data_IF_865041704705
#
_entry.id   IF_865041704705
#
_cell.length_a   1.000
_cell.length_b   1.000
_cell.length_c   1.000
_cell.angle_alpha   90.00
_cell.angle_beta   90.00
_cell.angle_gamma   90.00
#
_symmetry.space_group_name_H-M   'P 1'
#
loop_
_entity.id
_entity.type
_entity.pdbx_description
1 polymer ?
#
# COMPACT_ATOMS: atom_id res chain seq x y z
N UNK A 1 26.55 45.02 -18.39
CA UNK A 1 27.77 45.00 -19.81
C UNK A 1 28.66 45.79 -19.05
N UNK A 2 29.79 44.48 -18.91
CA UNK A 2 30.88 44.73 -18.73
C UNK A 2 31.80 45.37 -20.40
N UNK A 3 32.64 46.42 -20.13
CA UNK A 3 33.55 47.30 -21.22
C UNK A 3 34.98 46.25 -20.50
N UNK A 4 35.71 46.18 -21.28
CA UNK A 4 36.91 45.64 -20.72
C UNK A 4 38.31 46.70 -20.59
N UNK A 5 39.31 47.21 -19.38
CA UNK A 5 40.41 47.74 -20.12
C UNK A 5 41.53 46.65 -19.65
N UNK A 6 42.44 46.89 -20.62
CA UNK A 6 43.54 45.84 -20.54
C UNK A 6 44.58 45.84 -19.96
N UNK A 7 45.52 44.92 -19.48
CA UNK A 7 46.53 44.10 -19.08
C UNK A 7 47.36 44.46 -20.18
N UNK A 8 48.57 45.49 -19.70
CA UNK A 8 50.35 44.69 -20.80
C UNK A 8 51.02 45.86 -19.93
N UNK A 9 51.61 45.08 -19.56
CA UNK A 9 53.42 45.18 -18.77
C UNK A 9 53.89 44.06 -18.38
N UNK A 10 54.85 43.64 -19.17
CA UNK A 10 55.55 42.19 -18.74
C UNK A 10 56.67 42.79 -18.43
N UNK A 11 57.75 42.30 -16.98
CA UNK A 11 58.71 41.90 -16.72
C UNK A 11 60.07 43.04 -16.32
N UNK A 12 60.18 42.95 -15.15
CA UNK A 12 61.49 42.39 -14.86
C UNK A 12 62.10 42.97 -13.42
N UNK A 13 62.50 42.17 -12.23
CA UNK A 13 63.38 41.76 -11.59
C UNK A 13 63.33 43.20 -10.69
N UNK A 14 63.82 42.73 -9.43
CA UNK A 14 63.90 43.59 -8.14
C UNK A 14 62.49 44.19 -7.49
N UNK A 15 62.17 44.06 -6.55
CA UNK A 15 60.75 44.29 -5.60
C UNK A 15 60.09 45.77 -5.18
N UNK A 16 59.60 46.57 -6.43
CA UNK A 16 58.86 47.24 -6.06
C UNK A 16 57.80 47.06 -4.92
N UNK A 17 57.53 47.24 -3.62
CA UNK A 17 56.55 47.01 -3.14
C UNK A 17 55.70 48.53 -3.48
N UNK A 18 54.18 48.07 -4.15
CA UNK A 18 53.90 49.50 -4.50
C UNK A 18 52.24 48.59 -4.03
N UNK A 19 51.91 49.28 -2.61
CA UNK A 19 50.80 48.74 -2.44
C UNK A 19 49.35 50.10 -3.31
N UNK A 20 48.62 48.77 -3.82
CA UNK A 20 47.53 49.55 -4.40
C UNK A 20 46.25 49.48 -3.09
N UNK A 21 46.09 49.82 -2.40
CA UNK A 21 44.95 49.81 -1.75
C UNK A 21 43.95 49.79 -3.00
N UNK A 22 42.93 48.80 -3.25
CA UNK A 22 41.55 48.97 -3.70
C UNK A 22 41.12 49.44 -2.62
N UNK A 23 40.71 50.75 -2.33
CA UNK A 23 39.33 51.20 -1.41
C UNK A 23 37.91 51.10 -2.23
N UNK A 24 37.69 50.13 -2.94
CA UNK A 24 36.89 50.21 -3.06
C UNK A 24 35.29 48.61 -2.37
N UNK A 25 34.79 49.17 -1.72
CA UNK A 25 33.79 48.43 -0.79
C UNK A 25 32.67 48.01 -1.96
N UNK A 26 32.32 47.04 -1.77
CA UNK A 26 30.78 46.45 -2.48
C UNK A 26 30.00 47.54 -2.02
N UNK A 27 28.74 47.37 -2.93
CA UNK A 27 27.84 48.51 -3.02
C UNK A 27 26.97 48.15 -1.30
N UNK A 28 26.68 47.13 -0.96
CA UNK A 28 26.18 46.67 0.43
C UNK A 28 27.09 46.82 1.65
N UNK A 29 27.86 47.05 1.23
CA UNK A 29 29.11 47.49 2.73
C UNK A 29 28.90 48.65 2.84
N UNK A 30 29.21 49.85 1.61
CA UNK A 30 29.28 51.00 2.21
C UNK A 30 27.77 51.84 2.62
N UNK A 31 26.84 51.28 2.47
CA UNK A 31 25.32 51.36 3.73
C UNK A 31 25.85 50.98 5.16
N UNK A 32 26.81 50.22 5.71
CA UNK A 32 26.55 50.32 6.75
C UNK A 32 28.11 50.93 7.58
N UNK A 33 28.96 52.22 6.76
CA UNK A 33 29.56 53.05 7.64
C UNK A 33 29.35 54.70 7.68
N UNK A 34 28.30 55.17 7.06
CA UNK A 34 27.75 55.88 7.10
C UNK A 34 26.41 55.91 8.33
N UNK A 35 26.25 56.18 8.92
CA UNK A 35 24.98 56.60 10.01
C UNK A 35 24.89 58.09 9.76
N UNK A 36 24.13 58.23 8.32
CA UNK A 36 22.96 59.16 8.06
C UNK A 36 22.12 59.36 9.30
N UNK A 37 21.83 60.23 10.11
CA UNK A 37 20.45 60.36 10.64
C UNK A 37 19.53 60.42 9.84
N UNK A 38 18.19 59.94 10.22
CA UNK A 38 17.37 60.19 9.58
C UNK A 38 16.59 61.47 9.39
N UNK A 39 16.67 61.90 7.97
CA UNK A 39 16.52 63.72 7.71
C UNK A 39 14.94 63.42 7.71
N UNK A 40 13.98 62.27 7.92
CA UNK A 40 12.49 62.63 8.19
C UNK A 40 12.42 62.02 9.84
N UNK A 41 11.44 62.47 10.62
CA UNK A 41 10.92 62.22 12.08
C UNK A 41 11.57 63.14 12.64
N UNK A 42 12.48 64.41 12.45
CA UNK A 42 12.90 65.68 12.95
C UNK A 42 12.44 66.57 13.65
N UNK A 43 11.10 67.07 13.22
CA UNK A 43 10.55 68.07 13.50
C UNK A 43 8.70 68.08 13.03
N UNK A 44 7.91 68.25 13.92
CA UNK A 44 6.53 68.18 14.51
C UNK A 44 5.55 68.39 13.61
N UNK A 45 6.03 68.54 12.19
CA UNK A 45 4.97 69.41 10.62
C UNK A 45 5.64 68.21 9.96
N UNK A 46 5.93 66.88 9.74
CA UNK A 46 6.14 66.51 8.67
C UNK A 46 5.18 65.76 7.94
N UNK A 47 4.30 65.15 8.52
CA UNK A 47 3.04 64.77 8.49
C UNK A 47 2.01 65.84 7.18
N UNK A 48 2.44 66.66 7.25
CA UNK A 48 1.58 67.78 6.17
C UNK A 48 2.37 67.69 4.56
N UNK A 49 3.44 67.08 4.30
CA UNK A 49 4.13 67.10 3.22
C UNK A 49 3.50 65.42 2.76
N UNK A 50 3.62 65.37 1.13
CA UNK A 50 3.16 64.51 0.52
C UNK A 50 3.77 63.33 0.79
N UNK A 51 3.77 62.01 1.04
CA UNK A 51 5.04 60.88 0.84
C UNK A 51 5.82 61.09 -0.10
N UNK A 52 6.80 60.48 -0.29
CA UNK A 52 7.88 60.07 -1.32
C UNK A 52 8.51 58.84 -1.72
N UNK A 53 8.40 58.01 -2.33
CA UNK A 53 8.99 56.27 -2.20
C UNK A 53 10.71 56.78 -2.09
N UNK A 54 11.01 57.59 -2.73
CA UNK A 54 12.54 57.48 -3.49
C UNK A 54 13.13 57.96 -1.79
N UNK A 55 12.73 59.09 -1.17
CA UNK A 55 13.13 59.52 0.00
C UNK A 55 13.18 58.76 0.92
N UNK A 56 11.76 58.58 1.16
CA UNK A 56 11.52 57.99 2.52
C UNK A 56 11.51 56.60 2.52
N UNK A 57 11.60 55.40 1.77
CA UNK A 57 11.36 53.91 1.65
C UNK A 57 12.58 53.52 0.65
N UNK A 58 13.38 54.32 -0.66
CA UNK A 58 14.61 53.67 -1.16
C UNK A 58 15.62 54.66 -0.48
N UNK A 59 15.72 55.85 -0.22
CA UNK A 59 17.02 56.31 0.55
C UNK A 59 17.28 55.92 2.16
N UNK A 60 15.69 55.68 2.56
CA UNK A 60 15.86 55.78 4.53
C UNK A 60 14.46 54.58 4.45
N UNK A 61 15.18 53.73 5.67
CA UNK A 61 14.22 52.82 6.13
C UNK A 61 12.61 53.49 6.20
N UNK A 62 11.52 53.14 6.27
CA UNK A 62 10.28 53.72 6.12
C UNK A 62 9.44 52.72 7.02
N UNK A 63 8.76 53.20 7.97
CA UNK A 63 7.38 52.60 8.69
C UNK A 63 6.43 52.06 7.78
N UNK A 64 5.39 51.07 8.23
CA UNK A 64 4.55 50.32 7.71
C UNK A 64 3.66 51.34 7.32
N UNK A 65 3.30 52.92 8.40
CA UNK A 65 2.80 54.10 7.75
C UNK A 65 3.36 55.11 7.06
N UNK A 66 4.44 54.99 7.06
CA UNK A 66 5.33 56.05 5.66
C UNK A 66 4.65 55.33 4.42
N UNK A 67 5.05 53.89 4.20
CA UNK A 67 5.12 53.55 3.41
C UNK A 67 3.67 53.15 2.31
N UNK A 68 2.44 53.43 3.39
CA UNK A 68 1.46 53.59 3.32
C UNK A 68 0.73 55.04 2.62
N UNK A 69 1.53 56.30 3.25
CA UNK A 69 1.21 57.79 2.33
C UNK A 69 1.47 57.18 1.34
N UNK A 70 2.65 56.78 0.72
CA UNK A 70 3.04 56.65 -0.60
C UNK A 70 1.62 56.02 -1.87
N UNK A 71 1.65 55.22 -1.31
CA UNK A 71 0.90 54.54 -1.89
C UNK A 71 -0.74 54.27 -2.09
N UNK A 72 -1.70 55.05 -2.54
CA UNK A 72 -3.13 55.16 -1.80
C UNK A 72 -3.81 54.27 -1.89
N UNK A 73 -3.48 53.04 -2.29
CA UNK A 73 -4.05 51.42 -2.38
C UNK A 73 -3.35 50.28 -1.46
N UNK A 74 -3.77 50.02 -0.60
CA UNK A 74 -3.58 48.93 -0.33
C UNK A 74 -3.24 47.58 -1.06
N UNK A 75 -3.31 47.73 -1.94
CA UNK A 75 -3.31 46.24 -2.98
C UNK A 75 -1.73 46.57 -3.93
N UNK A 76 -1.07 47.42 -3.35
CA UNK A 76 0.47 47.30 -4.23
C UNK A 76 1.26 47.24 -3.18
N UNK A 77 1.53 47.04 -1.54
CA UNK A 77 2.56 46.21 -0.39
C UNK A 77 2.54 45.12 -0.66
N UNK A 78 1.97 44.52 -1.35
CA UNK A 78 2.36 42.85 -1.61
C UNK A 78 2.43 42.22 -2.74
N UNK A 79 3.37 42.23 -3.79
CA UNK A 79 3.55 41.04 -4.57
C UNK A 79 5.09 41.42 -5.31
N UNK A 80 5.46 40.63 -4.99
CA UNK A 80 7.07 40.56 -5.51
C UNK A 80 6.79 39.00 -6.44
N UNK A 81 7.62 38.93 -7.72
CA UNK A 81 7.16 37.76 -8.79
C UNK A 81 7.71 36.68 -7.60
N UNK A 82 6.65 35.80 -7.50
CA UNK A 82 7.18 34.37 -6.33
C UNK A 82 7.37 33.15 -7.71
N UNK A 83 7.63 33.67 -8.91
CA UNK A 83 8.48 32.59 -9.20
C UNK A 83 9.78 32.97 -9.83
N UNK A 84 9.92 33.89 -9.62
CA UNK A 84 11.92 33.80 -9.46
C UNK A 84 12.56 33.69 -8.30
N UNK A 85 13.14 33.36 -7.99
CA UNK A 85 13.44 31.75 -9.12
C UNK A 85 12.72 30.78 -9.26
N UNK A 86 12.14 30.33 -10.31
CA UNK A 86 11.26 29.75 -10.42
C UNK A 86 11.40 27.86 -9.88
N UNK A 87 10.13 28.14 -8.89
CA UNK A 87 9.95 27.00 -7.37
C UNK A 87 9.64 25.58 -8.38
N UNK A 88 8.79 25.69 -9.33
CA UNK A 88 8.81 24.65 -10.28
C UNK A 88 9.23 23.51 -10.42
N UNK A 89 9.16 22.39 -10.85
CA UNK A 89 10.18 21.30 -10.98
C UNK A 89 9.61 20.55 -12.25
N UNK A 90 10.68 19.76 -12.86
CA UNK A 90 10.42 19.14 -13.60
C UNK A 90 9.63 19.82 -14.98
N UNK A 91 9.74 20.37 -15.59
CA UNK A 91 9.12 21.24 -16.56
C UNK A 91 8.20 22.22 -16.55
N UNK A 92 7.54 21.61 -15.18
CA UNK A 92 6.51 23.22 -14.81
C UNK A 92 6.34 24.44 -15.13
N UNK A 93 5.27 24.81 -15.71
CA UNK A 93 5.07 26.09 -15.92
C UNK A 93 4.45 26.86 -14.12
N UNK A 94 5.29 27.94 -14.19
CA UNK A 94 4.87 28.53 -13.03
C UNK A 94 3.98 30.18 -13.26
N UNK A 95 2.78 30.17 -12.41
CA UNK A 95 2.10 31.76 -11.94
C UNK A 95 1.97 32.37 -11.09
N UNK A 96 2.54 33.32 -11.08
CA UNK A 96 2.39 34.18 -9.91
C UNK A 96 0.88 34.76 -9.57
N UNK A 97 0.66 34.53 -8.19
CA UNK A 97 -0.36 34.74 -7.70
C UNK A 97 -0.46 35.86 -6.15
N UNK A 98 -1.77 35.98 -5.85
CA UNK A 98 -1.40 37.52 -4.81
C UNK A 98 -0.56 36.51 -2.98
N UNK A 99 0.42 36.80 -3.53
CA UNK A 99 1.39 36.24 -1.76
C UNK A 99 1.85 34.62 -2.00
N UNK A 100 1.52 34.17 -3.00
CA UNK A 100 1.84 32.50 -3.78
C UNK A 100 2.23 32.48 -4.59
N UNK A 101 2.85 31.59 -5.37
CA UNK A 101 2.80 31.11 -6.84
C UNK A 101 1.79 29.75 -7.06
N UNK A 102 1.70 29.01 -8.11
CA UNK A 102 1.10 28.60 -8.75
C UNK A 102 1.79 27.56 -9.98
N UNK A 103 2.15 26.54 -9.31
CA UNK A 103 2.63 25.32 -10.49
C UNK A 103 1.70 24.49 -11.25
N UNK A 104 1.86 24.90 -12.61
CA UNK A 104 0.96 23.66 -13.40
C UNK A 104 1.96 22.50 -13.84
N UNK A 105 1.81 21.56 -13.15
CA UNK A 105 2.37 20.32 -13.40
C UNK A 105 2.39 19.59 -14.43
N UNK A 106 3.10 18.97 -15.69
CA UNK A 106 2.87 18.13 -17.09
C UNK A 106 2.50 16.82 -16.30
N UNK A 107 1.72 16.31 -17.33
CA UNK A 107 1.17 14.92 -16.70
C UNK A 107 2.34 14.08 -16.22
N UNK A 108 1.83 13.56 -15.30
CA UNK A 108 2.87 12.07 -14.46
C UNK A 108 3.33 13.22 -13.14
N UNK A 109 2.96 14.30 -12.84
CA UNK A 109 3.96 14.70 -11.79
C UNK A 109 2.74 15.65 -10.73
N UNK A 110 2.65 15.85 -9.72
CA UNK A 110 1.91 16.47 -8.83
C UNK A 110 3.01 16.94 -7.50
N UNK A 111 1.79 17.97 -6.74
CA UNK A 111 3.26 18.44 -5.63
C UNK A 111 2.55 19.36 -5.84
N UNK A 112 3.04 20.88 -4.76
CA UNK A 112 3.41 22.11 -4.63
C UNK A 112 3.94 23.00 -6.06
N UNK A 113 4.95 21.96 -6.17
CA UNK A 113 6.44 22.30 -6.90
C UNK A 113 6.65 21.23 -8.20
N UNK A 114 5.56 20.63 -8.36
CA UNK A 114 5.52 19.40 -9.19
C UNK A 114 6.71 18.58 -9.04
N UNK A 115 7.13 18.60 -7.77
CA UNK A 115 8.44 17.57 -7.57
C UNK A 115 8.20 15.91 -6.71
N UNK A 116 6.69 15.44 -7.07
CA UNK A 116 5.96 13.87 -6.87
C UNK A 116 5.87 13.23 -8.41
N UNK A 117 7.18 12.37 -8.58
CA UNK A 117 6.93 11.88 -10.19
C UNK A 117 5.63 10.71 -9.48
N UNK A 118 4.78 10.35 -10.39
CA UNK A 118 3.69 9.42 -10.54
C UNK A 118 4.48 8.43 -11.79
N UNK A 119 5.18 7.58 -11.54
CA UNK A 119 5.74 6.34 -12.13
C UNK A 119 5.00 5.11 -12.03
N UNK A 120 5.15 4.69 -12.29
CA UNK A 120 3.79 2.83 -12.47
C UNK A 120 5.11 2.46 -11.14
N UNK A 121 6.36 2.99 -10.98
CA UNK A 121 6.88 2.34 -9.91
C UNK A 121 6.61 3.03 -8.61
N UNK A 122 5.92 4.27 -8.76
CA UNK A 122 5.71 5.07 -7.52
C UNK A 122 4.34 4.94 -7.10
N UNK A 123 3.99 4.42 -5.87
CA UNK A 123 2.72 4.20 -5.62
C UNK A 123 1.28 4.03 -6.72
N UNK A 124 2.00 2.83 -7.29
CA UNK A 124 1.51 1.82 -9.01
C UNK A 124 1.19 3.56 -9.76
N UNK A 125 1.46 4.60 -10.14
CA UNK A 125 0.95 5.64 -10.62
C UNK A 125 -0.58 6.08 -10.44
N UNK A 126 -1.07 6.31 -9.37
CA UNK A 126 -2.00 6.43 -8.90
C UNK A 126 -3.52 5.80 -9.22
N UNK A 127 -3.03 4.37 -10.17
CA UNK A 127 -4.03 3.58 -10.36
C UNK A 127 -4.36 2.58 -9.21
N UNK A 128 -5.73 2.60 -8.84
CA UNK A 128 -6.14 1.12 -8.17
C UNK A 128 -6.29 -0.16 -8.33
N UNK A 129 -6.38 -0.74 -9.68
CA UNK A 129 -5.65 -1.82 -9.71
C UNK A 129 -4.18 -1.88 -10.77
N UNK A 130 -4.25 -1.58 -11.81
CA UNK A 130 -3.20 -1.83 -12.99
C UNK A 130 -2.39 -0.30 -13.25
N UNK A 131 -1.76 -0.53 -13.79
CA UNK A 131 -0.86 0.53 -14.10
C UNK A 131 0.07 0.21 -15.56
N UNK A 132 0.37 0.96 -17.12
CA UNK A 132 0.62 0.79 -17.73
C UNK A 132 1.36 2.09 -18.08
N UNK A 133 3.10 1.99 -18.37
CA UNK A 133 3.26 3.57 -19.40
C UNK A 133 2.82 3.39 -20.31
N UNK A 134 2.46 4.01 -21.36
CA UNK A 134 2.01 4.10 -22.95
C UNK A 134 2.10 5.59 -23.05
N UNK A 135 3.61 5.72 -23.85
CA UNK A 135 3.52 7.02 -24.76
C UNK A 135 2.62 7.82 -25.85
N UNK A 136 1.61 8.63 -25.76
CA UNK A 136 2.52 10.12 -24.58
C UNK A 136 2.01 10.26 -23.22
N UNK A 137 1.26 9.16 -22.70
CA UNK A 137 0.78 9.32 -21.66
C UNK A 137 2.04 8.41 -20.36
N UNK A 138 2.44 9.09 -19.71
CA UNK A 138 3.02 8.56 -19.03
C UNK A 138 3.02 7.70 -17.98
N UNK A 139 1.24 7.21 -17.71
CA UNK A 139 0.42 6.42 -16.94
C UNK A 139 -0.90 6.15 -17.37
N UNK A 140 -0.93 5.21 -17.89
CA UNK A 140 -2.53 4.44 -18.09
C UNK A 140 -3.15 3.20 -17.46
N UNK A 141 -4.27 3.42 -15.98
CA UNK A 141 -4.88 3.20 -15.41
C UNK A 141 -5.66 1.67 -16.03
N UNK A 142 -5.68 0.22 -15.44
CA UNK A 142 -6.91 -0.68 -16.17
C UNK A 142 -7.24 -1.06 -14.91
N UNK A 143 -8.35 -1.67 -14.99
CA UNK A 143 -9.06 -2.86 -13.48
C UNK A 143 -8.85 -3.73 -13.83
N UNK A 144 -9.00 -4.63 -12.79
CA UNK A 144 -9.69 -6.01 -12.52
C UNK A 144 -10.73 -6.79 -12.92
N UNK A 145 -11.12 -7.87 -13.46
CA UNK A 145 -12.15 -8.44 -13.69
C UNK A 145 -13.31 -8.32 -12.98
N UNK A 146 -14.45 -7.97 -13.64
CA UNK A 146 -15.49 -7.42 -12.71
C UNK A 146 -15.81 -5.83 -12.14
N UNK A 147 -14.78 -4.78 -12.78
CA UNK A 147 -14.09 -3.73 -12.45
C UNK A 147 -14.33 -2.68 -13.61
N UNK A 148 -15.08 -1.75 -13.54
CA UNK A 148 -14.66 -0.58 -14.66
C UNK A 148 -13.99 0.55 -14.30
N UNK A 149 -13.33 1.20 -14.83
CA UNK A 149 -11.98 2.24 -14.76
C UNK A 149 -13.22 3.59 -14.68
N UNK A 150 -13.15 3.95 -13.18
CA UNK A 150 -14.07 5.26 -13.01
C UNK A 150 -13.36 6.45 -13.78
N UNK A 151 -13.96 7.87 -14.22
CA UNK A 151 -14.33 8.67 -14.86
C UNK A 151 -12.40 9.51 -14.65
N UNK A 152 -12.17 9.55 -13.39
CA UNK A 152 -10.92 10.30 -12.84
C UNK A 152 -9.62 9.45 -13.64
N UNK A 153 -9.80 7.94 -14.39
CA UNK A 153 -9.36 7.47 -15.10
C UNK A 153 -8.02 6.69 -14.25
N UNK A 154 -8.16 6.35 -13.01
CA UNK A 154 -7.40 6.10 -12.05
C UNK A 154 -7.94 5.09 -11.36
N UNK A 155 -9.40 5.52 -10.42
CA UNK A 155 -10.31 4.39 -9.68
C UNK A 155 -10.71 3.47 -10.63
N UNK A 156 -10.90 2.35 -9.71
CA UNK A 156 -11.58 1.36 -10.34
C UNK A 156 -13.24 0.84 -9.64
N UNK A 157 -13.76 0.84 -9.99
CA UNK A 157 -15.60 0.55 -9.26
C UNK A 157 -15.98 -1.00 -9.65
N UNK A 158 -16.83 -1.30 -8.83
CA UNK A 158 -17.49 -2.56 -9.30
C UNK A 158 -18.27 -2.61 -10.26
N UNK A 159 -18.27 -3.51 -11.08
CA UNK A 159 -19.14 -3.71 -12.38
C UNK A 159 -20.22 -4.66 -12.17
N UNK A 160 -19.91 -5.78 -11.55
CA UNK A 160 -20.70 -6.76 -11.27
C UNK A 160 -21.51 -6.86 -9.99
N UNK A 161 -21.99 -7.66 -9.30
CA UNK A 161 -22.06 -7.93 -7.74
C UNK A 161 -21.41 -8.28 -7.33
N UNK A 162 -20.47 -9.02 -7.52
CA UNK A 162 -19.11 -9.99 -6.83
C UNK A 162 -18.06 -9.86 -7.69
N UNK A 163 -17.64 -8.77 -7.89
CA UNK A 163 -16.37 -8.43 -9.13
C UNK A 163 -15.23 -9.35 -7.98
N UNK A 164 -13.99 -10.10 -9.02
CA UNK A 164 -12.88 -10.77 -7.93
C UNK A 164 -12.27 -9.91 -6.84
N UNK A 165 -11.58 -10.15 -6.03
CA UNK A 165 -11.01 -9.94 -4.67
C UNK A 165 -11.68 -9.49 -3.94
N UNK A 166 -13.06 -9.14 -3.83
CA UNK A 166 -13.53 -7.86 -2.98
C UNK A 166 -14.42 -8.96 -2.36
N UNK A 167 -14.45 -8.47 -0.63
CA UNK A 167 -14.84 -9.43 -0.12
C UNK A 167 -16.35 -8.42 0.64
N UNK A 168 -17.58 -9.48 0.26
CA UNK A 168 -18.80 -8.73 0.47
C UNK A 168 -19.97 -9.68 1.50
N UNK A 169 -19.27 -10.51 2.28
CA UNK A 169 -19.81 -11.31 3.61
C UNK A 169 -20.40 -10.22 4.68
N UNK A 170 -21.58 -9.99 4.81
CA UNK A 170 -22.29 -9.08 5.57
C UNK A 170 -21.71 -8.88 7.03
N UNK A 171 -21.42 -10.42 7.50
CA UNK A 171 -20.71 -10.17 9.28
C UNK A 171 -19.09 -9.86 9.25
N UNK A 172 -18.52 -9.92 7.76
CA UNK A 172 -17.31 -9.66 7.30
C UNK A 172 -17.14 -7.64 7.64
N UNK A 173 -18.20 -7.12 7.12
CA UNK A 173 -18.65 -5.70 7.02
C UNK A 173 -18.78 -5.00 7.97
N UNK A 174 -19.58 -5.48 9.35
CA UNK A 174 -19.89 -5.42 10.56
C UNK A 174 -18.15 -5.50 11.27
N UNK A 175 -18.09 -6.34 11.00
CA UNK A 175 -17.01 -6.12 11.77
C UNK A 175 -15.69 -4.95 11.64
N UNK A 176 -15.16 -4.79 10.56
CA UNK A 176 -14.42 -3.73 9.77
C UNK A 176 -15.05 -2.31 10.21
N UNK A 177 -16.56 -1.91 10.18
CA UNK A 177 -17.24 -0.99 10.59
C UNK A 177 -16.69 -1.05 12.39
N UNK A 178 -16.88 -1.81 13.11
CA UNK A 178 -16.41 -2.01 14.56
C UNK A 178 -15.59 -1.74 14.83
N UNK A 179 -14.04 -2.22 14.51
CA UNK A 179 -12.53 -1.80 14.59
C UNK A 179 -12.38 -0.33 13.87
N UNK A 180 -13.11 0.51 13.08
CA UNK A 180 -13.14 1.54 12.58
C UNK A 180 -13.69 2.84 13.89
N UNK A 181 -14.69 2.10 14.55
CA UNK A 181 -14.97 3.21 16.10
C UNK A 181 -14.19 2.49 17.49
N UNK A 182 -13.34 2.19 17.00
CA UNK A 182 -12.42 2.07 18.54
C UNK A 182 -10.99 2.84 17.97
N UNK A 183 -11.42 3.87 17.27
CA UNK A 183 -10.35 5.02 17.03
C UNK A 183 -11.00 6.27 18.19
N UNK A 184 -10.68 6.50 19.39
CA UNK A 184 -11.13 7.07 19.86
C UNK A 184 -10.60 8.35 19.59
N UNK A 185 -11.45 9.75 19.03
CA UNK A 185 -11.49 10.64 19.06
C UNK A 185 -10.25 10.99 19.75
N UNK A 186 -9.26 11.70 18.84
CA UNK A 186 -8.14 12.75 19.31
C UNK A 186 -8.87 14.15 18.43
N UNK A 187 -9.95 14.79 19.08
CA UNK A 187 -10.42 15.81 18.66
C UNK A 187 -9.60 16.83 19.51
N UNK A 188 -8.86 17.71 18.94
CA UNK A 188 -8.29 18.96 19.42
C UNK A 188 -8.66 19.81 19.53
N UNK A 189 -9.09 19.97 20.85
CA UNK A 189 -9.56 20.98 21.52
C UNK A 189 -9.97 22.57 20.79
N UNK A 190 -10.91 22.92 20.53
CA UNK A 190 -11.02 24.83 20.57
C UNK A 190 -12.05 25.13 21.22
N UNK A 191 -11.96 25.47 21.96
CA UNK A 191 -12.70 26.65 23.01
C UNK A 191 -14.05 26.83 22.58
N UNK A 192 -14.48 26.68 23.34
CA UNK A 192 -15.77 28.05 23.54
C UNK A 192 -16.59 27.53 25.19
N UNK A 193 -16.97 28.27 25.73
CA UNK A 193 -16.79 28.51 27.41
C UNK A 193 -18.71 28.51 27.56
N UNK A 194 -19.05 28.12 28.93
CA UNK A 194 -20.15 28.03 29.79
C UNK A 194 -21.60 27.29 29.16
N UNK A 195 -22.13 26.58 30.03
CA UNK A 195 -22.60 27.14 30.96
C UNK A 195 -23.13 25.53 32.28
N UNK A 196 -22.89 25.95 33.27
CA UNK A 196 -23.57 24.86 34.38
C UNK A 196 -24.94 24.58 34.55
N UNK A 197 -24.83 23.28 34.76
CA UNK A 197 -26.25 23.02 35.73
C UNK A 197 -26.19 21.71 36.19
N UNK A 198 -25.98 21.23 37.32
CA UNK A 198 -26.10 19.72 38.15
C UNK A 198 -27.64 19.45 38.07
N UNK A 199 -27.90 18.60 38.10
CA UNK A 199 -29.34 17.44 38.93
C UNK A 199 -29.25 16.22 39.15
N UNK A 200 -28.53 15.93 40.05
CA UNK A 200 -28.67 14.88 41.04
C UNK A 200 -28.68 13.26 40.57
N UNK A 201 -27.70 12.72 41.16
CA UNK A 201 -27.26 10.86 41.72
C UNK A 201 -28.63 10.54 42.21
N UNK A 202 -28.93 9.73 42.53
CA UNK A 202 -29.65 8.59 43.53
C UNK A 202 -29.07 7.35 43.21
N UNK A 203 -27.93 7.26 44.17
CA UNK A 203 -27.11 5.75 44.58
C UNK A 203 -27.59 5.51 45.85
N UNK A 204 -28.42 4.89 46.35
CA UNK A 204 -28.19 4.46 47.97
C UNK A 204 -26.65 3.49 48.00
N UNK A 205 -25.83 4.32 48.85
CA UNK A 205 -24.86 4.21 49.72
C UNK A 205 -25.45 2.43 50.49
N UNK A 206 -24.54 1.67 50.84
CA UNK A 206 -23.45 1.41 51.83
C UNK A 206 -22.23 0.65 51.97
N UNK A 207 -20.76 0.72 52.31
CA UNK A 207 -19.74 0.05 51.83
C UNK A 207 -19.12 -1.08 52.92
N UNK A 208 -17.86 -2.28 52.30
CA UNK A 208 -16.91 -2.67 53.09
C UNK A 208 -16.98 -3.92 52.11
N UNK A 209 -15.46 -4.07 51.89
CA UNK A 209 -14.11 -4.03 52.17
C UNK A 209 -13.15 -3.94 51.10
N UNK A 210 -12.11 -3.64 51.32
CA UNK A 210 -10.71 -3.30 50.52
C UNK A 210 -10.75 -5.23 50.09
N UNK A 211 -11.19 -5.59 49.08
CA UNK A 211 -10.05 -6.58 48.29
C UNK A 211 -9.59 -6.28 46.90
N UNK A 212 -8.45 -6.50 47.11
CA UNK A 212 -6.87 -6.51 46.26
C UNK A 212 -7.88 -6.99 44.59
N UNK A 213 -7.51 -5.93 43.03
CA UNK A 213 -7.91 -6.54 42.35
C UNK A 213 -6.73 -7.38 41.85
N UNK A 214 -7.56 -8.53 41.81
CA UNK A 214 -6.82 -9.67 40.98
C UNK A 214 -7.05 -9.60 39.72
N UNK A 215 -5.83 -9.16 39.11
CA UNK A 215 -5.63 -8.87 37.31
C UNK A 215 -5.93 -10.70 37.17
N UNK A 216 -7.68 -10.74 36.49
CA UNK A 216 -7.46 -12.07 36.32
C UNK A 216 -7.10 -11.91 34.64
N UNK A 217 -5.65 -12.76 34.74
CA UNK A 217 -5.08 -13.34 33.08
C UNK A 217 -6.84 -13.24 32.42
N UNK A 218 -6.99 -12.21 31.72
CA UNK A 218 -7.43 -13.37 30.22
C UNK A 218 -6.91 -13.77 29.86
N UNK A 219 -6.96 -15.61 30.12
CA UNK A 219 -6.38 -16.73 29.04
C UNK A 219 -6.62 -16.33 27.70
N UNK A 220 -5.73 -15.90 27.45
CA UNK A 220 -5.77 -15.96 25.44
C UNK A 220 -5.60 -17.27 25.31
N UNK A 221 -6.96 -17.86 25.09
CA UNK A 221 -6.92 -19.35 24.23
C UNK A 221 -6.31 -19.19 22.86
N UNK A 222 -5.31 -19.82 22.90
CA UNK A 222 -4.91 -20.08 21.48
C UNK A 222 -5.03 -20.48 19.96
N UNK A 223 -4.88 -19.71 19.61
CA UNK A 223 -5.92 -19.51 18.10
C UNK A 223 -4.93 -20.62 17.32
N UNK A 224 -5.50 -21.30 16.45
CA UNK A 224 -4.87 -22.34 15.99
C UNK A 224 -4.84 -23.02 14.73
N UNK A 225 -3.93 -21.69 13.75
CA UNK A 225 -2.41 -22.04 13.29
C UNK A 225 -1.09 -21.71 13.72
N UNK A 226 -0.09 -22.32 13.70
CA UNK A 226 0.99 -21.81 14.48
C UNK A 226 1.40 -20.43 13.98
N UNK A 227 0.39 -19.18 15.54
CA UNK A 227 -0.02 -17.97 15.76
C UNK A 227 -1.03 -17.30 14.28
N UNK A 228 -1.85 -18.41 13.78
CA UNK A 228 -2.94 -17.61 12.76
C UNK A 228 -4.47 -17.60 13.69
N UNK A 229 -5.29 -16.78 12.93
CA UNK A 229 -6.71 -16.96 13.51
C UNK A 229 -7.66 -17.62 13.04
N UNK A 230 -8.75 -17.70 13.75
CA UNK A 230 -10.16 -18.27 12.90
C UNK A 230 -10.57 -17.48 12.21
N UNK A 231 -10.60 -17.68 10.98
CA UNK A 231 -11.80 -16.40 9.89
C UNK A 231 -12.84 -16.21 10.64
N UNK A 232 -13.41 -15.19 9.97
CA UNK A 232 -14.61 -14.55 10.01
C UNK A 232 -15.52 -15.87 8.95
N UNK A 233 -16.36 -16.14 9.19
CA UNK A 233 -17.31 -16.63 7.68
C UNK A 233 -17.88 -15.84 6.29
N UNK A 234 -17.19 -15.86 5.44
CA UNK A 234 -17.33 -15.13 4.34
C UNK A 234 -15.69 -14.40 4.17
N UNK A 235 -14.87 -14.14 5.12
CA UNK A 235 -14.04 -13.72 5.09
C UNK A 235 -12.95 -13.67 3.55
N UNK A 236 -12.90 -14.99 3.33
CA UNK A 236 -11.85 -15.79 2.39
C UNK A 236 -12.70 -16.48 1.46
N UNK A 237 -13.73 -15.73 0.61
CA UNK A 237 -14.92 -16.56 -0.13
C UNK A 237 -14.35 -16.73 -1.33
N UNK A 238 -13.41 -16.77 -1.84
CA UNK A 238 -11.72 -17.33 -2.94
C UNK A 238 -11.53 -18.82 -2.60
N UNK A 239 -11.49 -18.80 -1.39
CA UNK A 239 -10.87 -20.46 -0.88
C UNK A 239 -11.78 -21.12 -0.97
N UNK A 240 -11.43 -22.61 -1.33
CA UNK A 240 -12.03 -23.96 -1.99
C UNK A 240 -11.24 -24.89 -0.93
N UNK A 241 -12.00 -25.90 -0.59
CA UNK A 241 -11.78 -27.05 -0.18
C UNK A 241 -11.64 -27.99 -1.30
N UNK A 242 -10.18 -28.74 -1.50
CA UNK A 242 -10.55 -29.96 -2.61
C UNK A 242 -10.52 -31.08 -1.73
N UNK A 243 -11.61 -31.98 -1.89
CA UNK A 243 -11.51 -32.82 -1.75
C UNK A 243 -10.93 -34.41 -2.46
N UNK A 244 -10.25 -34.85 -2.68
CA UNK A 244 -9.38 -36.36 -3.07
C UNK A 244 -9.94 -37.82 -2.40
N UNK A 245 -10.34 -38.26 -2.97
CA UNK A 245 -10.50 -39.65 -3.01
C UNK A 245 -9.97 -40.44 -3.78
N UNK A 246 -8.77 -40.93 -3.04
CA UNK A 246 -7.77 -42.27 -3.76
C UNK A 246 -8.39 -43.68 -3.27
N UNK A 247 -7.59 -44.70 -3.62
CA UNK A 247 -7.29 -45.96 -3.48
C UNK A 247 -6.45 -46.06 -1.85
N UNK A 248 -6.14 -45.27 -1.22
CA UNK A 248 -5.10 -44.80 0.29
C UNK A 248 -6.28 -44.62 0.94
N UNK A 249 -7.13 -43.24 0.91
CA UNK A 249 -8.71 -42.99 1.94
C UNK A 249 -9.08 -41.35 1.10
N UNK A 250 -9.67 -40.77 2.17
CA UNK A 250 -10.09 -39.34 1.98
C UNK A 250 -8.69 -38.91 2.41
N UNK A 251 -8.16 -37.52 1.13
CA UNK A 251 -7.10 -36.78 1.61
C UNK A 251 -8.18 -35.06 1.11
N UNK A 252 -7.50 -34.30 1.82
CA UNK A 252 -8.26 -32.66 1.16
C UNK A 252 -6.80 -31.54 0.81
N UNK A 253 -7.09 -30.75 -0.15
CA UNK A 253 -6.40 -29.93 0.02
C UNK A 253 -6.71 -28.23 -0.39
N UNK A 254 -6.20 -27.24 -0.02
CA UNK A 254 -6.60 -25.88 -0.92
C UNK A 254 -6.58 -26.00 -1.93
N UNK A 255 -7.53 -24.43 -2.27
CA UNK A 255 -7.34 -24.15 -3.83
C UNK A 255 -8.13 -22.41 -3.66
N UNK A 256 -7.71 -21.96 -4.84
CA UNK A 256 -8.50 -20.52 -5.30
C UNK A 256 -9.33 -20.87 -6.16
N UNK A 257 -10.97 -19.67 -6.05
CA UNK A 257 -11.77 -19.81 -7.49
C UNK A 257 -11.31 -18.47 -8.72
N UNK A 258 -10.80 -19.31 -9.26
CA UNK A 258 -10.28 -18.15 -10.79
C UNK A 258 -11.65 -17.31 -11.39
N UNK A 259 -12.57 -18.04 -11.73
CA UNK A 259 -13.94 -17.84 -12.37
C UNK A 259 -14.89 -18.45 -12.06
N UNK A 260 -15.98 -18.44 -12.36
CA UNK A 260 -17.23 -19.91 -12.25
C UNK A 260 -17.00 -21.28 -12.44
N UNK A 261 -15.95 -21.41 -13.24
CA UNK A 261 -15.69 -22.78 -13.69
C UNK A 261 -14.33 -23.25 -13.35
N UNK A 262 -13.87 -22.27 -12.62
CA UNK A 262 -11.95 -22.82 -12.40
C UNK A 262 -11.52 -22.91 -11.15
N UNK A 263 -10.92 -23.42 -10.65
CA UNK A 263 -10.12 -23.22 -9.71
C UNK A 263 -8.57 -23.31 -9.82
N UNK A 264 -7.86 -22.71 -9.49
CA UNK A 264 -6.32 -23.19 -9.14
C UNK A 264 -5.73 -23.63 -7.83
N UNK A 265 -4.80 -24.87 -7.59
CA UNK A 265 -4.62 -25.57 -6.49
C UNK A 265 -3.22 -25.82 -7.15
N UNK A 266 -2.45 -26.41 -6.28
CA UNK A 266 -1.31 -27.42 -5.84
C UNK A 266 -1.21 -28.75 -7.00
N UNK A 267 0.01 -28.94 -7.80
CA UNK A 267 -0.24 -30.20 -9.09
C UNK A 267 0.09 -31.09 -8.20
N UNK A 268 1.10 -30.66 -7.07
CA UNK A 268 1.35 -32.51 -5.88
C UNK A 268 0.44 -32.70 -5.37
N UNK A 269 -1.25 -32.30 -5.22
CA UNK A 269 -2.03 -32.56 -4.66
C UNK A 269 -3.21 -33.79 -5.39
N UNK A 270 -2.70 -33.88 -6.74
CA UNK A 270 -3.35 -34.55 -7.67
C UNK A 270 -2.85 -35.78 -8.06
N UNK A 271 -3.29 -36.53 -8.42
CA UNK A 271 -2.86 -37.76 -9.06
C UNK A 271 -2.82 -38.54 -10.12
N UNK A 272 -3.13 -38.83 -11.45
CA UNK A 272 -3.92 -40.00 -12.53
C UNK A 272 -5.00 -40.62 -11.97
N UNK A 273 -6.28 -40.14 -12.00
CA UNK A 273 -7.11 -41.00 -11.80
C UNK A 273 -8.02 -40.82 -10.57
N UNK A 274 -7.72 -39.43 -9.63
CA UNK A 274 -8.18 -38.89 -8.59
C UNK A 274 -9.71 -38.46 -8.85
N UNK A 275 -10.54 -39.10 -8.06
CA UNK A 275 -12.12 -38.72 -8.44
C UNK A 275 -11.81 -37.10 -7.05
N UNK A 276 -11.83 -36.02 -8.07
CA UNK A 276 -11.98 -34.79 -7.22
C UNK A 276 -12.92 -33.87 -6.83
N UNK A 277 -13.43 -33.81 -5.77
CA UNK A 277 -14.21 -32.91 -5.51
C UNK A 277 -14.12 -31.61 -5.32
N UNK A 278 -14.79 -30.39 -5.48
CA UNK A 278 -14.16 -29.05 -5.02
C UNK A 278 -15.58 -28.05 -4.39
N UNK A 279 -15.28 -28.40 -2.93
CA UNK A 279 -16.23 -27.38 -2.03
C UNK A 279 -15.93 -26.26 -2.06
N UNK A 280 -16.91 -24.93 -2.34
CA UNK A 280 -16.71 -23.44 -2.15
C UNK A 280 -17.78 -23.29 -1.11
N UNK A 281 -17.53 -21.86 -0.63
CA UNK A 281 -18.08 -21.36 0.43
C UNK A 281 -18.06 -22.08 1.46
N UNK A 282 -17.43 -23.01 1.84
CA UNK A 282 -17.02 -23.95 3.08
C UNK A 282 -16.32 -23.16 4.22
N UNK A 283 -17.04 -23.32 5.62
CA UNK A 283 -15.82 -22.58 6.56
C UNK A 283 -16.07 -23.73 7.92
N UNK A 284 -16.85 -24.23 7.81
CA UNK A 284 -16.31 -25.39 9.72
C UNK A 284 -17.10 -26.79 8.58
N UNK A 285 -15.42 -27.87 8.29
CA UNK A 285 -15.67 -28.84 8.15
C UNK A 285 -16.53 -29.97 8.29
N UNK A 286 -16.89 -29.58 9.66
CA UNK A 286 -17.81 -30.82 10.50
C UNK A 286 -19.16 -30.61 10.41
N UNK A 287 -19.56 -29.30 9.98
CA UNK A 287 -21.24 -28.52 10.02
C UNK A 287 -21.72 -28.89 9.04
N UNK A 288 -22.65 -29.24 8.95
CA UNK A 288 -23.21 -29.88 7.19
C UNK A 288 -24.29 -28.87 7.44
N UNK A 289 -24.56 -27.75 8.26
CA UNK A 289 -25.70 -26.78 8.27
C UNK A 289 -25.44 -25.10 7.68
N UNK A 290 -24.27 -25.11 7.07
CA UNK A 290 -23.43 -23.69 6.64
C UNK A 290 -24.29 -22.96 5.98
N UNK A 291 -24.76 -24.15 4.72
CA UNK A 291 -25.56 -23.90 3.78
C UNK A 291 -25.10 -22.65 2.44
N UNK A 292 -24.01 -22.56 2.80
CA UNK A 292 -23.20 -21.86 1.71
C UNK A 292 -22.33 -22.76 0.92
N UNK A 293 -21.90 -23.57 1.26
CA UNK A 293 -21.41 -24.63 -0.03
C UNK A 293 -21.97 -25.03 -0.97
N UNK A 294 -20.81 -25.14 -1.99
CA UNK A 294 -21.70 -25.16 -3.28
C UNK A 294 -20.06 -26.39 -3.72
N UNK A 295 -20.85 -27.44 -3.81
CA UNK A 295 -19.67 -28.91 -4.05
C UNK A 295 -20.10 -28.64 -6.12
N UNK A 296 -19.04 -28.85 -6.52
CA UNK A 296 -18.57 -29.64 -7.60
C UNK A 296 -17.35 -30.62 -7.99
N UNK A 297 -17.42 -31.81 -9.39
CA UNK A 297 -16.38 -31.99 -9.33
C UNK A 297 -15.73 -31.61 -10.63
N UNK A 298 -14.39 -31.91 -10.07
CA UNK A 298 -13.43 -31.83 -11.47
C UNK A 298 -13.51 -32.94 -12.70
N UNK A 299 -14.48 -32.69 -13.35
CA UNK A 299 -14.10 -32.71 -14.73
C UNK A 299 -12.71 -32.74 -15.98
N UNK A 300 -11.94 -31.67 -15.87
CA UNK A 300 -10.60 -31.75 -16.23
C UNK A 300 -9.42 -31.20 -15.06
N UNK A 301 -8.57 -32.28 -15.06
CA UNK A 301 -7.53 -31.72 -14.45
C UNK A 301 -6.13 -31.39 -15.08
N UNK A 302 -5.82 -30.28 -14.90
CA UNK A 302 -4.54 -29.61 -15.66
C UNK A 302 -3.50 -29.16 -14.52
N UNK A 303 -2.59 -30.09 -14.22
CA UNK A 303 -1.20 -30.09 -13.79
C UNK A 303 -0.28 -28.90 -15.00
N UNK A 304 0.45 -27.97 -14.43
CA UNK A 304 0.86 -26.89 -15.34
C UNK A 304 1.85 -28.09 -16.26
N UNK A 305 2.33 -28.44 -17.83
CA UNK A 305 2.98 -29.35 -18.61
C UNK A 305 4.12 -29.07 -18.45
N UNK A 306 4.92 -28.88 -17.83
CA UNK A 306 6.47 -28.90 -16.90
C UNK A 306 6.31 -29.54 -15.92
N UNK A 307 5.57 -29.88 -15.20
CA UNK A 307 5.28 -30.32 -13.89
C UNK A 307 5.41 -31.80 -14.09
N UNK A 308 6.19 -32.41 -13.21
CA UNK A 308 7.04 -33.77 -13.10
C UNK A 308 7.14 -34.61 -11.73
N UNK A 309 6.10 -35.11 -11.10
CA UNK A 309 6.14 -35.64 -9.26
C UNK A 309 7.27 -36.50 -9.44
N UNK A 310 8.03 -37.34 -10.63
CA UNK A 310 8.84 -38.16 -10.03
C UNK A 310 10.11 -37.42 -10.53
N UNK A 311 10.41 -36.16 -11.09
CA UNK A 311 11.73 -35.51 -11.05
C UNK A 311 11.63 -34.25 -9.93
N UNK A 312 10.91 -33.89 -10.26
CA UNK A 312 10.98 -32.58 -8.81
C UNK A 312 9.18 -32.20 -9.04
N UNK A 313 9.01 -32.28 -7.68
CA UNK A 313 7.27 -32.73 -6.80
C UNK A 313 6.95 -31.48 -6.83
N UNK A 314 7.82 -30.39 -6.79
CA UNK A 314 7.56 -29.05 -6.64
C UNK A 314 8.57 -27.88 -7.32
N UNK A 315 8.27 -28.76 -8.54
CA UNK A 315 9.01 -27.80 -9.81
C UNK A 315 7.53 -27.55 -10.77
N UNK A 316 7.16 -25.99 -10.28
CA UNK A 316 5.74 -26.06 -11.43
C UNK A 316 4.53 -26.46 -10.85
N UNK A 317 4.49 -26.57 -9.53
CA UNK A 317 4.02 -27.06 -8.69
C UNK A 317 2.25 -26.06 -8.85
N UNK A 318 1.63 -26.47 -9.72
CA UNK A 318 0.29 -25.80 -9.76
C UNK A 318 -0.23 -26.43 -10.84
N UNK A 319 -1.39 -26.23 -10.99
CA UNK A 319 -2.44 -27.14 -11.21
C UNK A 319 -3.89 -26.54 -11.27
N UNK A 320 -4.86 -26.32 -12.59
CA UNK A 320 -5.99 -26.23 -12.76
C UNK A 320 -7.01 -27.26 -12.95
N UNK A 321 -8.52 -27.05 -12.17
CA UNK A 321 -9.48 -27.63 -12.20
C UNK A 321 -10.16 -27.08 -12.88
N UNK A 322 -11.04 -27.58 -13.82
CA UNK A 322 -12.44 -27.40 -14.55
C UNK A 322 -13.71 -28.32 -13.64
N UNK A 323 -14.45 -27.28 -13.81
CA UNK A 323 -15.78 -27.61 -12.82
C UNK A 323 -17.02 -28.25 -14.17
N UNK A 324 -17.52 -29.66 -13.05
CA UNK A 324 -18.59 -29.77 -13.97
C UNK A 324 -19.68 -29.03 -14.35
N UNK A 325 -19.87 -27.72 -12.89
CA UNK A 325 -21.04 -27.05 -13.58
C UNK A 325 -20.68 -25.80 -13.01
N UNK A 326 -20.97 -24.59 -13.58
CA UNK A 326 -20.22 -23.27 -13.05
C UNK A 326 -21.03 -23.07 -11.63
N UNK A 327 -19.82 -22.55 -10.46
CA UNK A 327 -20.23 -21.63 -9.12
C UNK A 327 -21.37 -20.59 -9.52
N UNK A 328 -22.25 -20.09 -8.74
CA UNK A 328 -22.86 -19.40 -8.46
C UNK A 328 -21.91 -18.44 -7.45
N UNK A 329 -21.97 -17.12 -7.65
CA UNK A 329 -21.32 -16.13 -7.00
C UNK A 329 -22.53 -15.42 -6.11
N UNK A 330 -22.02 -15.39 -5.23
CA UNK A 330 -22.63 -14.90 -3.68
C UNK A 330 -21.49 -14.41 -3.07
N UNK A 331 -21.87 -13.77 -1.48
CA UNK A 331 -20.89 -13.14 -0.71
C UNK A 331 -20.04 -13.97 0.33
N UNK A 332 -20.21 -15.37 -0.02
CA UNK A 332 -19.49 -16.28 0.28
C UNK A 332 -18.57 -17.24 -0.99
N UNK A 333 -19.02 -16.86 -2.19
CA UNK A 333 -18.29 -17.16 -3.37
C UNK A 333 -18.09 -16.67 -4.18
N UNK A 334 -16.84 -16.34 -4.29
CA UNK A 334 -16.36 -15.23 -5.23
C UNK A 334 -14.70 -15.26 -5.57
N UNK A 335 -14.90 -14.98 -6.90
CA UNK A 335 -12.84 -15.44 -7.80
C UNK A 335 -12.00 -14.55 -6.65
N UNK A 336 -10.91 -15.18 -6.84
CA UNK A 336 -10.14 -14.20 -6.37
C UNK A 336 -9.29 -13.43 -7.78
N UNK A 337 -8.52 -12.04 -7.24
CA UNK A 337 -8.53 -11.59 -9.34
C UNK A 337 -6.94 -12.25 -9.32
N UNK A 338 -6.91 -11.79 -10.70
CA UNK A 338 -5.69 -12.38 -11.24
C UNK A 338 -4.99 -10.82 -11.67
N UNK A 339 -3.80 -10.73 -11.31
CA UNK A 339 -2.86 -9.25 -11.87
C UNK A 339 -2.05 -9.72 -12.96
N UNK A 340 -1.43 -8.64 -13.17
CA UNK A 340 -0.85 -8.94 -14.58
C UNK A 340 0.66 -9.22 -13.76
N UNK A 341 1.76 -10.02 -14.52
CA UNK A 341 3.19 -10.32 -14.53
C UNK A 341 3.56 -9.72 -13.43
N UNK A 342 3.77 -8.36 -13.61
CA UNK A 342 4.44 -6.98 -13.30
C UNK A 342 3.86 -6.48 -12.13
N UNK A 343 2.35 -6.49 -11.98
CA UNK A 343 2.06 -6.01 -10.92
C UNK A 343 2.00 -6.57 -9.55
N UNK A 344 1.81 -8.20 -10.09
CA UNK A 344 2.09 -9.25 -9.02
C UNK A 344 3.17 -9.23 -8.24
N UNK A 345 4.41 -9.10 -9.17
CA UNK A 345 5.24 -9.16 -8.29
C UNK A 345 5.43 -7.89 -7.31
N UNK A 346 5.21 -6.80 -7.94
CA UNK A 346 5.37 -5.55 -7.01
C UNK A 346 4.82 -5.96 -5.67
N UNK A 347 3.07 -6.30 -6.10
CA UNK A 347 2.19 -6.99 -5.04
C UNK A 347 3.18 -7.67 -3.74
N UNK A 348 3.61 -8.73 -4.83
CA UNK A 348 4.82 -9.84 -3.70
C UNK A 348 5.72 -9.20 -2.76
N UNK A 349 6.07 -8.15 -3.18
CA UNK A 349 7.37 -7.63 -2.44
C UNK A 349 7.20 -6.60 -1.47
N UNK A 350 6.03 -5.76 -1.65
CA UNK A 350 5.48 -4.74 -0.59
C UNK A 350 4.43 -4.63 -0.45
N UNK A 351 3.62 -5.59 -0.26
CA UNK A 351 2.34 -6.03 0.32
C UNK A 351 2.41 -6.86 1.42
N UNK A 352 1.73 -7.25 2.05
CA UNK A 352 1.72 -8.26 3.33
C UNK A 352 0.63 -9.53 2.73
N UNK A 353 1.19 -10.75 2.52
CA UNK A 353 0.45 -11.95 2.19
C UNK A 353 0.18 -12.46 3.27
N UNK A 354 -1.83 -13.02 2.91
CA UNK A 354 -2.49 -13.78 3.65
C UNK A 354 -2.76 -14.84 3.32
N UNK A 355 -2.12 -15.90 3.67
CA UNK A 355 -2.65 -17.56 3.61
C UNK A 355 -3.83 -17.55 4.22
N UNK A 356 -4.65 -18.66 3.65
CA UNK A 356 -5.83 -19.62 4.30
C UNK A 356 -5.64 -20.84 4.13
N UNK A 357 -6.78 -22.05 4.86
CA UNK A 357 -6.73 -23.06 4.73
C UNK A 357 -7.17 -23.59 5.77
N UNK A 358 -7.13 -24.95 5.90
CA UNK A 358 -8.18 -25.92 6.75
C UNK A 358 -6.31 -27.00 7.18
N UNK A 359 -5.21 -26.52 7.38
CA UNK A 359 -4.32 -27.50 7.15
C UNK A 359 -4.26 -27.63 8.73
N UNK A 360 -3.08 -28.56 9.22
CA UNK A 360 -2.70 -28.96 10.44
C UNK A 360 -2.44 -27.57 11.18
N UNK A 361 -2.73 -27.46 12.80
CA UNK A 361 -2.61 -26.41 13.04
C UNK A 361 -1.06 -26.40 14.03
N UNK A 362 -0.41 -26.74 13.74
CA UNK A 362 0.82 -27.27 14.08
C UNK A 362 1.45 -28.35 13.66
N UNK A 363 2.84 -28.69 13.56
CA UNK A 363 3.69 -29.94 12.86
C UNK A 363 3.26 -31.45 13.39
N UNK A 364 2.71 -31.88 12.24
CA UNK A 364 1.97 -33.07 12.82
C UNK A 364 0.43 -33.01 13.39
N UNK A 365 0.41 -31.60 13.53
CA UNK A 365 -1.42 -31.67 14.26
C UNK A 365 -2.35 -31.98 13.58
N UNK A 366 -3.38 -32.03 14.18
CA UNK A 366 -5.03 -32.04 13.49
C UNK A 366 -5.09 -31.09 12.68
N UNK A 367 -5.53 -31.43 11.72
CA UNK A 367 -6.25 -30.08 10.46
C UNK A 367 -7.45 -29.29 11.17
N UNK A 368 -7.53 -28.14 11.02
CA UNK A 368 -8.70 -27.10 11.67
C UNK A 368 -9.64 -27.66 11.09
N UNK A 369 -10.63 -27.47 11.89
CA UNK A 369 -12.34 -27.27 11.82
C UNK A 369 -12.59 -25.98 10.92
N UNK A 370 -12.35 -24.89 11.92
CA UNK A 370 -13.02 -23.77 11.23
C UNK A 370 -11.17 -23.74 10.26
N UNK A 371 -11.93 -22.53 8.89
CA UNK A 371 -11.63 -21.80 8.65
C UNK A 371 -10.28 -21.15 9.15
N UNK A 372 -9.10 -21.20 8.64
CA UNK A 372 -7.67 -20.22 9.22
C UNK A 372 -7.19 -19.44 8.47
N UNK A 373 -6.94 -18.07 9.02
CA UNK A 373 -5.76 -16.89 8.39
C UNK A 373 -5.13 -16.47 8.63
N UNK A 374 -3.80 -16.01 7.78
CA UNK A 374 -2.95 -15.65 8.90
C UNK A 374 -1.97 -14.96 7.71
N UNK A 375 -1.50 -13.85 8.08
CA UNK A 375 -0.61 -12.95 7.84
C UNK A 375 0.92 -12.85 7.74
N UNK A 376 1.22 -13.25 6.26
CA UNK A 376 2.85 -13.76 6.10
C UNK A 376 3.68 -12.65 5.68
N UNK A 377 5.08 -11.95 6.31
CA UNK A 377 5.86 -11.26 5.43
C UNK A 377 6.28 -11.89 4.41
N UNK A 378 6.48 -11.51 3.00
CA UNK A 378 7.68 -12.09 1.95
C UNK A 378 8.78 -11.91 2.44
N UNK A 379 9.78 -13.00 2.51
CA UNK A 379 10.86 -13.30 2.52
C UNK A 379 11.74 -13.12 1.30
N UNK A 380 12.71 -12.32 1.29
CA UNK A 380 14.10 -11.90 0.25
C UNK A 380 14.85 -13.38 -0.48
N UNK A 381 15.15 -13.53 -1.19
CA UNK A 381 15.13 -14.34 -2.20
C UNK A 381 16.48 -14.99 -1.52
N UNK A 382 17.64 -14.04 -1.15
CA UNK A 382 18.93 -14.45 -0.30
C UNK A 382 18.73 -15.42 0.52
N UNK A 383 17.84 -14.35 1.40
CA UNK A 383 17.45 -15.04 2.64
C UNK A 383 16.60 -16.63 2.67
N UNK A 384 16.03 -16.88 1.92
CA UNK A 384 15.16 -17.68 1.78
C UNK A 384 15.88 -19.05 1.03
N UNK A 385 16.74 -18.99 0.49
CA UNK A 385 18.02 -19.43 -0.40
C UNK A 385 18.79 -19.80 0.68
N UNK A 386 19.20 -19.37 1.73
CA UNK A 386 19.91 -19.51 3.00
C UNK A 386 19.56 -20.68 3.78
N UNK A 387 18.37 -20.44 3.97
CA UNK A 387 17.49 -21.11 5.28
C UNK A 387 17.02 -22.50 5.08
N UNK A 388 17.52 -23.25 3.82
CA UNK A 388 17.40 -24.28 3.46
C UNK A 388 18.35 -25.04 2.30
N UNK A 389 18.68 -26.36 2.37
CA UNK A 389 19.52 -27.49 2.17
C UNK A 389 18.55 -27.28 0.73
N UNK A 390 17.50 -27.31 0.25
CA UNK A 390 17.01 -27.74 -1.38
C UNK A 390 16.94 -26.43 -2.28
N UNK A 391 17.00 -26.70 -3.05
CA UNK A 391 16.73 -25.79 -4.37
C UNK A 391 16.12 -24.92 -4.33
N UNK A 392 15.82 -23.29 -3.85
CA UNK A 392 14.84 -22.76 -4.22
C UNK A 392 14.66 -22.21 -6.00
N UNK A 393 13.52 -22.83 -6.65
CA UNK A 393 13.74 -22.28 -8.05
C UNK A 393 13.06 -20.94 -8.02
N UNK A 394 13.30 -20.37 -9.49
CA UNK A 394 12.80 -19.14 -9.92
C UNK A 394 11.23 -18.99 -9.72
N UNK A 395 10.15 -19.95 -10.61
CA UNK A 395 9.13 -20.39 -9.86
C UNK A 395 8.41 -20.06 -8.64
N UNK A 396 9.80 -20.02 -7.32
CA UNK A 396 8.82 -20.01 -5.89
C UNK A 396 9.62 -18.95 -5.45
N UNK A 397 8.68 -19.08 -3.98
CA UNK A 397 8.82 -18.06 -3.30
C UNK A 397 8.38 -18.45 -1.87
N UNK A 398 9.71 -17.71 -0.43
CA UNK A 398 9.03 -17.93 0.54
C UNK A 398 8.40 -16.61 1.01
N UNK A 399 7.69 -17.61 2.57
CA UNK A 399 7.14 -16.55 3.10
C UNK A 399 6.82 -16.49 4.73
N UNK A 400 6.85 -15.79 5.54
CA UNK A 400 6.95 -16.19 6.74
C UNK A 400 7.98 -15.42 7.91
N UNK A 401 8.08 -15.90 8.98
CA UNK A 401 8.68 -14.99 10.22
C UNK A 401 10.20 -15.63 10.56
N UNK A 402 11.10 -14.69 10.71
CA UNK A 402 12.56 -15.80 10.81
C UNK A 402 12.40 -16.17 11.84
N UNK A 403 11.90 -15.75 13.05
CA UNK A 403 11.59 -16.23 14.56
C UNK A 403 10.94 -17.50 14.49
N UNK A 404 10.15 -18.14 13.31
CA UNK A 404 9.13 -19.14 13.33
C UNK A 404 8.11 -19.22 14.38
N UNK A 405 7.39 -19.86 14.65
CA UNK A 405 6.34 -19.75 15.68
C UNK A 405 4.98 -19.07 14.54
N UNK A 406 5.09 -18.85 13.57
CA UNK A 406 3.96 -18.64 12.23
C UNK A 406 3.99 -19.14 10.94
N UNK A 407 3.32 -20.30 10.42
CA UNK A 407 3.52 -20.60 9.72
C UNK A 407 2.27 -21.26 8.55
N UNK A 408 2.38 -21.60 7.55
CA UNK A 408 1.15 -22.64 6.79
C UNK A 408 1.83 -23.97 7.06
N UNK A 409 0.94 -24.89 7.34
CA UNK A 409 1.17 -26.36 7.67
C UNK A 409 0.44 -27.48 6.44
N UNK A 410 0.35 -28.65 6.83
CA UNK A 410 0.16 -29.85 6.30
C UNK A 410 -1.56 -29.97 5.84
N UNK A 411 -1.92 -29.64 4.74
CA UNK A 411 -3.33 -29.57 4.22
C UNK A 411 -3.83 -28.44 4.06
N UNK A 412 -3.00 -27.28 4.29
CA UNK A 412 -2.13 -25.60 3.46
C UNK A 412 -2.73 -26.06 1.74
N UNK A 413 -1.83 -26.86 1.76
CA UNK A 413 -1.44 -27.59 0.02
C UNK A 413 -2.31 -26.88 -0.81
N UNK A 414 -2.07 -26.32 -2.24
CA UNK A 414 -3.16 -25.51 -3.00
C UNK A 414 -3.56 -24.84 -2.17
N UNK A 415 -3.73 -24.32 -1.69
CA UNK A 415 -3.91 -22.65 -0.93
C UNK A 415 -3.71 -21.33 -1.24
N UNK A 416 -4.53 -20.39 -1.14
CA UNK A 416 -3.99 -19.05 -2.02
C UNK A 416 -3.07 -18.87 -0.66
N UNK A 417 -2.13 -17.70 -1.48
CA UNK A 417 -1.57 -16.51 -0.71
C UNK A 417 -1.65 -15.65 -1.60
N UNK A 418 -2.19 -14.44 -1.18
CA UNK A 418 -3.21 -13.34 -1.16
C UNK A 418 -2.57 -11.88 -1.06
N UNK A 419 -2.42 -10.97 -2.04
CA UNK A 419 -1.87 -9.75 -1.07
C UNK A 419 -3.06 -8.78 -1.46
N UNK A 420 -3.60 -7.71 -0.43
CA UNK A 420 -4.65 -7.24 -0.42
C UNK A 420 -3.73 -5.57 -1.10
N UNK A 421 -4.96 -4.67 -1.77
CA UNK A 421 -4.07 -3.58 -2.22
C UNK A 421 -5.17 -2.62 -2.31
N UNK A 422 -5.65 -1.45 -1.94
CA UNK A 422 -6.87 -1.14 -2.07
C UNK A 422 -8.30 -1.05 -1.66
N UNK A 423 -8.19 -2.58 -0.93
CA UNK A 423 -9.50 -2.96 -0.62
C UNK A 423 -10.06 -4.22 -1.82
N UNK A 424 -8.77 -4.38 -2.71
CA UNK A 424 -9.05 -5.79 -3.51
C UNK A 424 -7.95 -6.48 -3.47
N UNK A 425 -8.50 -8.05 -3.42
CA UNK A 425 -7.09 -9.12 -2.80
C UNK A 425 -6.71 -9.75 -4.70
N UNK A 426 -5.79 -9.77 -4.20
CA UNK A 426 -5.12 -10.29 -5.65
C UNK A 426 -4.34 -12.17 -5.57
N UNK A 427 -4.20 -12.73 -6.10
CA UNK A 427 -3.57 -13.96 -5.83
C UNK A 427 -1.85 -13.89 -6.13
N UNK A 428 -1.39 -14.07 -5.44
CA UNK A 428 0.08 -13.73 -5.60
C UNK A 428 1.17 -14.84 -5.50
N UNK A 429 0.73 -16.12 -4.87
CA UNK A 429 0.90 -17.25 -4.78
C UNK A 429 -0.23 -18.43 -4.21
N UNK A 430 0.40 -19.69 -4.54
CA UNK A 430 0.03 -20.84 -4.37
C UNK A 430 1.14 -21.63 -3.50
N UNK A 431 0.22 -22.45 -2.44
CA UNK A 431 0.48 -23.26 -0.97
C UNK A 431 1.41 -24.11 -1.52
N UNK A 432 2.76 -24.58 -1.31
CA UNK A 432 3.32 -25.92 -2.30
C UNK A 432 4.14 -26.57 -1.42
N UNK A 433 4.58 -25.96 -0.43
CA UNK A 433 5.71 -27.63 0.70
C UNK A 433 6.49 -26.48 1.72
N UNK A 434 6.63 -27.11 2.68
CA UNK A 434 7.68 -26.26 4.27
C UNK A 434 8.43 -27.88 4.45
N UNK A 435 9.64 -27.30 5.19
CA UNK A 435 10.51 -28.50 5.67
C UNK A 435 9.93 -29.12 7.36
N UNK A 436 9.31 -27.86 7.43
CA UNK A 436 9.04 -28.01 9.19
C UNK A 436 8.20 -26.75 9.54
N UNK A 437 6.38 -26.85 9.59
CA UNK A 437 5.60 -25.59 9.93
C UNK A 437 6.40 -25.03 11.30
N UNK A 438 6.70 -23.85 11.08
CA UNK A 438 6.75 -22.80 12.06
C UNK A 438 8.11 -23.25 12.68
N UNK A 439 9.33 -23.63 11.87
CA UNK A 439 10.61 -24.00 12.79
C UNK A 439 11.00 -22.60 12.85
N UNK A 440 11.95 -21.96 13.90
CA UNK A 440 12.57 -20.77 13.58
C UNK A 440 13.44 -20.84 12.66
N UNK A 441 13.84 -20.08 11.83
CA UNK A 441 14.70 -19.87 10.67
C UNK A 441 14.31 -20.09 9.30
N UNK A 442 12.75 -21.21 9.22
CA UNK A 442 12.62 -21.40 8.21
C UNK A 442 11.07 -21.58 7.53
N UNK A 443 10.85 -21.01 6.15
CA UNK A 443 9.67 -20.38 5.94
C UNK A 443 8.98 -21.44 4.80
N UNK A 444 7.49 -21.09 5.01
CA UNK A 444 6.55 -21.73 3.96
C UNK A 444 7.11 -21.18 2.37
N UNK A 445 7.10 -22.52 1.48
CA UNK A 445 7.71 -21.96 0.23
C UNK A 445 6.02 -22.35 -0.51
N UNK A 446 6.25 -21.05 -1.86
CA UNK A 446 5.03 -21.36 -2.08
C UNK A 446 5.23 -21.17 -3.73
N UNK A 447 4.73 -21.40 -4.72
CA UNK A 447 4.51 -21.34 -6.33
C UNK A 447 4.08 -19.86 -6.52
N UNK A 448 5.35 -19.35 -7.54
CA UNK A 448 4.79 -17.95 -7.73
C UNK A 448 4.29 -18.01 -8.99
N UNK A 449 2.91 -17.14 -8.68
CA UNK A 449 1.82 -17.05 -9.71
C UNK A 449 2.06 -16.19 -10.32
N UNK A 450 2.66 -14.88 -9.97
CA UNK A 450 3.22 -13.85 -11.58
C UNK A 450 3.67 -14.49 -12.75
N UNK A 451 4.70 -15.60 -12.41
CA UNK A 451 4.98 -17.02 -13.67
C UNK A 451 4.28 -17.59 -14.22
N UNK A 452 2.96 -17.62 -14.20
CA UNK A 452 1.72 -18.40 -14.61
C UNK A 452 0.67 -17.79 -14.82
N UNK A 453 1.05 -16.52 -14.62
CA UNK A 453 -0.61 -15.25 -15.29
C UNK A 453 -1.09 -15.76 -16.93
N UNK A 454 0.05 -15.94 -17.86
CA UNK A 454 -0.12 -15.91 -18.81
C UNK A 454 -1.21 -17.59 -19.12
N UNK A 455 -0.62 -18.35 -18.76
CA UNK A 455 -1.23 -19.62 -18.75
C UNK A 455 -2.54 -19.96 -17.87
N UNK A 456 -3.01 -19.39 -16.97
CA UNK A 456 -3.68 -19.22 -16.27
C UNK A 456 -4.89 -18.53 -17.25
N UNK A 457 -4.26 -17.18 -17.56
CA UNK A 457 -5.32 -16.29 -17.86
C UNK A 457 -5.93 -17.18 -19.52
N UNK A 458 -5.29 -17.69 -20.07
CA UNK A 458 -5.51 -18.14 -21.51
C UNK A 458 -6.08 -19.51 -21.55
N UNK A 459 -5.99 -20.06 -20.61
CA UNK A 459 -6.43 -21.42 -20.05
C UNK A 459 -7.63 -21.55 -19.84
N UNK A 460 -8.17 -20.27 -18.81
CA UNK A 460 -9.64 -19.81 -18.35
C UNK A 460 -10.19 -18.91 -18.45
N UNK A 461 -9.85 -18.87 -19.81
CA UNK A 461 -10.22 -17.73 -20.92
C UNK A 461 -10.71 -16.01 -20.09
N UNK A 462 -9.75 -16.06 -18.74
CA UNK A 462 -10.21 -14.71 -18.06
C UNK A 462 -9.20 -13.47 -18.92
N UNK A 463 -9.97 -12.55 -19.05
CA UNK A 463 -10.17 -11.66 -19.97
C UNK A 463 -9.21 -10.07 -19.04
#
# INVERSE_FOLDING_TARGET
>A
RPVPAASHGACSSVACISFQIAVFIENKEASAVLHRRKRANSNRLEEVIPGNLERECIEEKCSFEEAREVFENTEKTVNGDQCDPNPCKNGAVCEDAVSSYVCWCPAGYEGRNCEIDFTCAIKNGGCKHFCRHDPPQKVVCSCAAGYKLHEDGKSCEPAVPYPCGRITAPDVKRKLTRTINTFEHWNITTNDEDDAHDEALNITETPTTAATMKIVPINKTDTRVVGGSDSVKGQVPWQVLVYLVDSSGLGFCGGSIINEKWVVTAAHCLRPGDNVTVVAGEHHRQHRDDKTEQRRKAVKILPHSTYNASINKHHNDIALLELDQPLTFNSYVTPICIGSREFTNTLLKHGQGTVSGWGSTFYRGRAAVILQVLTVPYVDRLTCLKSTSTTILQNMFCAGFPAGGRDTCGGDSGGPYTTEIEGTWFLTGVTSWGEECAKPGKYGIYTKVSKYVKWIKETTRLT
#
